data_IF_977957624923
#
_entry.id   IF_977957624923
#
_cell.length_a   1.000
_cell.length_b   1.000
_cell.length_c   1.000
_cell.angle_alpha   90.00
_cell.angle_beta   90.00
_cell.angle_gamma   90.00
#
_symmetry.space_group_name_H-M   'P 1'
#
loop_
_entity.id
_entity.type
_entity.pdbx_description
1 polymer ?
#
# COMPACT_ATOMS: atom_id res chain seq x y z
N UNK A 1 4.39 27.59 21.08
CA UNK A 1 5.31 26.25 20.59
C UNK A 1 5.95 26.49 19.40
N UNK A 2 7.53 26.09 19.74
CA UNK A 2 8.11 26.62 18.31
C UNK A 2 7.66 25.49 17.15
N UNK A 3 7.58 26.04 16.12
CA UNK A 3 7.56 25.93 14.72
C UNK A 3 8.52 25.26 14.13
N UNK A 4 8.95 24.44 13.28
CA UNK A 4 9.99 23.42 12.25
C UNK A 4 9.78 24.01 10.91
N UNK A 5 10.15 24.45 10.14
CA UNK A 5 9.56 24.68 8.28
C UNK A 5 10.23 22.97 8.06
N UNK A 6 9.65 22.58 7.10
CA UNK A 6 10.22 21.41 6.12
C UNK A 6 10.02 21.66 4.60
N UNK A 7 11.28 21.72 3.98
CA UNK A 7 11.40 22.34 3.19
C UNK A 7 12.01 21.35 1.99
N UNK A 8 11.27 21.12 0.55
CA UNK A 8 12.21 20.45 -0.16
C UNK A 8 13.08 20.95 -0.92
N UNK A 9 14.31 20.81 -1.04
CA UNK A 9 15.69 20.82 -1.97
C UNK A 9 15.70 20.32 -3.12
N UNK A 10 15.70 20.92 -4.07
CA UNK A 10 16.03 19.98 -5.17
C UNK A 10 17.38 20.35 -6.28
N UNK A 11 18.04 19.66 -5.88
CA UNK A 11 19.93 19.67 -6.26
C UNK A 11 20.68 18.52 -7.46
N UNK A 12 21.45 19.13 -7.63
CA UNK A 12 22.32 18.24 -9.29
C UNK A 12 23.15 17.40 -8.59
N UNK A 13 22.89 16.02 -8.37
CA UNK A 13 23.98 15.42 -7.06
C UNK A 13 25.38 15.74 -7.96
N UNK A 14 25.80 15.83 -8.84
CA UNK A 14 26.80 16.11 -9.63
C UNK A 14 27.43 17.41 -8.96
N UNK A 15 27.04 18.50 -9.20
CA UNK A 15 27.36 19.99 -8.86
C UNK A 15 26.74 20.92 -7.20
N UNK A 16 25.75 19.65 -6.70
CA UNK A 16 25.26 20.61 -5.59
C UNK A 16 24.37 21.59 -5.99
N UNK A 17 24.25 22.00 -7.13
CA UNK A 17 23.75 23.46 -7.68
C UNK A 17 22.12 22.97 -7.56
N UNK A 18 21.11 24.26 -7.69
CA UNK A 18 19.79 23.78 -7.68
C UNK A 18 19.73 22.83 -9.11
N UNK A 19 18.56 22.20 -8.85
CA UNK A 19 17.91 21.12 -10.09
C UNK A 19 17.77 21.89 -11.54
N UNK A 20 18.35 22.34 -12.83
CA UNK A 20 18.20 23.08 -14.13
C UNK A 20 16.57 22.73 -14.41
N UNK A 21 16.29 21.90 -14.30
CA UNK A 21 14.55 21.98 -14.55
C UNK A 21 13.67 22.37 -13.40
N UNK A 22 13.79 22.73 -12.40
CA UNK A 22 13.32 23.36 -11.53
C UNK A 22 12.90 24.65 -11.30
N UNK A 23 11.72 25.02 -11.66
CA UNK A 23 11.37 26.70 -11.72
C UNK A 23 11.65 26.87 -10.02
N UNK A 24 11.16 26.01 -8.95
CA UNK A 24 11.11 26.53 -7.70
C UNK A 24 12.04 25.74 -6.86
N UNK A 25 13.32 25.69 -7.15
CA UNK A 25 14.14 24.60 -6.53
C UNK A 25 14.01 24.13 -5.17
N UNK A 26 13.11 25.31 -4.22
CA UNK A 26 13.15 25.18 -2.87
C UNK A 26 11.40 24.95 -2.74
N UNK A 27 10.92 24.15 -2.41
CA UNK A 27 9.26 24.13 -1.95
C UNK A 27 8.70 24.05 -0.63
N UNK A 28 8.27 24.76 -0.21
CA UNK A 28 7.81 25.08 1.02
C UNK A 28 7.00 23.39 1.37
N UNK A 29 7.16 22.38 2.35
CA UNK A 29 6.44 21.38 2.57
C UNK A 29 4.90 21.82 3.43
N UNK A 30 5.82 21.63 4.48
CA UNK A 30 4.50 21.98 5.89
C UNK A 30 5.28 22.82 6.86
N UNK A 31 4.74 23.41 8.23
CA UNK A 31 5.45 23.84 9.36
C UNK A 31 5.21 22.21 9.85
N UNK A 32 6.10 21.97 10.88
CA UNK A 32 5.72 20.95 11.51
C UNK A 32 6.31 21.43 13.06
N UNK A 33 5.25 20.41 14.18
CA UNK A 33 6.09 20.82 15.68
C UNK A 33 7.07 19.58 15.95
N UNK A 34 7.49 18.73 15.19
CA UNK A 34 8.58 17.93 14.96
C UNK A 34 9.64 18.54 14.54
N UNK A 35 11.18 18.39 14.83
CA UNK A 35 12.73 18.81 14.51
C UNK A 35 12.64 18.36 13.19
N UNK A 36 12.57 16.63 13.43
CA UNK A 36 12.88 15.41 12.41
C UNK A 36 11.56 15.09 11.70
N UNK A 37 10.30 15.44 11.47
CA UNK A 37 9.72 14.09 10.54
C UNK A 37 9.96 13.19 10.03
N UNK A 38 9.36 12.29 9.80
CA UNK A 38 10.03 11.00 9.09
C UNK A 38 9.17 11.28 7.70
N UNK A 39 9.77 11.01 6.84
CA UNK A 39 9.63 11.75 5.59
C UNK A 39 10.02 10.01 3.93
N UNK A 40 9.22 9.52 3.49
CA UNK A 40 9.26 9.38 2.00
C UNK A 40 8.59 9.66 0.93
N UNK A 41 9.75 10.26 0.35
CA UNK A 41 10.02 10.56 -0.99
C UNK A 41 10.01 9.98 -2.00
N UNK A 42 9.09 9.92 -3.51
CA UNK A 42 9.10 9.12 -4.64
C UNK A 42 9.14 10.35 -5.72
N UNK A 43 9.74 10.08 -6.69
CA UNK A 43 9.57 11.12 -7.91
C UNK A 43 9.83 9.81 -9.47
N UNK A 44 8.37 10.45 -10.00
CA UNK A 44 8.51 9.43 -11.09
C UNK A 44 7.34 10.32 -12.26
N UNK A 45 8.53 10.61 -13.24
CA UNK A 45 7.81 12.34 -14.64
C UNK A 45 8.24 13.32 -13.73
N UNK A 46 6.52 14.08 -13.72
CA UNK A 46 6.85 15.29 -13.22
C UNK A 46 6.04 15.14 -12.02
N UNK A 47 5.67 14.01 -11.28
CA UNK A 47 5.05 13.80 -9.96
C UNK A 47 6.32 13.58 -9.04
N UNK A 48 6.31 14.67 -8.20
CA UNK A 48 7.14 13.92 -6.76
C UNK A 48 5.91 13.57 -5.58
N UNK A 49 5.67 12.81 -5.25
CA UNK A 49 4.87 11.88 -4.19
C UNK A 49 5.67 12.10 -2.90
N UNK A 50 5.51 12.31 -1.69
CA UNK A 50 5.99 12.52 -0.49
C UNK A 50 4.45 12.50 0.79
N UNK A 51 4.96 11.01 1.54
CA UNK A 51 3.75 10.77 2.84
C UNK A 51 5.19 11.65 3.61
N UNK A 52 4.62 12.46 4.97
CA UNK A 52 5.29 13.29 5.55
C UNK A 52 4.36 12.27 7.25
N UNK A 53 5.25 11.86 8.32
CA UNK A 53 5.01 11.53 9.26
C UNK A 53 5.28 11.36 10.43
N UNK A 54 4.63 11.62 11.43
CA UNK A 54 5.09 11.69 12.70
C UNK A 54 5.64 10.73 13.46
N UNK A 55 6.97 10.09 13.75
CA UNK A 55 7.10 9.06 14.47
C UNK A 55 6.23 9.33 15.97
N UNK A 56 6.26 10.00 16.61
CA UNK A 56 6.10 10.11 18.21
C UNK A 56 4.18 10.44 17.77
N UNK A 57 3.21 10.19 16.87
CA UNK A 57 2.66 10.85 16.55
C UNK A 57 1.86 12.30 17.07
N UNK A 58 2.69 13.25 16.92
CA UNK A 58 2.42 14.34 17.40
C UNK A 58 1.36 15.13 16.31
N UNK A 59 1.51 14.96 15.06
CA UNK A 59 0.61 15.34 14.31
C UNK A 59 0.24 14.25 13.29
N UNK A 60 -1.28 14.37 12.47
CA UNK A 60 -1.92 13.60 11.10
C UNK A 60 -0.94 13.65 10.06
N UNK A 61 -0.57 11.95 10.23
CA UNK A 61 -0.16 11.93 8.42
C UNK A 61 -0.37 12.76 7.45
N UNK A 62 0.14 12.46 6.15
CA UNK A 62 -0.35 13.67 5.27
C UNK A 62 0.50 12.98 3.68
N UNK A 63 -0.17 12.99 2.85
CA UNK A 63 0.45 12.39 1.30
C UNK A 63 0.33 13.90 0.79
N UNK A 64 1.52 14.43 0.17
CA UNK A 64 1.72 15.54 -0.90
C UNK A 64 2.20 14.94 -2.15
N UNK A 65 1.45 15.85 -3.40
CA UNK A 65 1.88 15.44 -4.61
C UNK A 65 2.00 16.68 -4.92
N UNK A 66 3.50 16.86 -5.58
CA UNK A 66 3.67 18.43 -6.52
C UNK A 66 4.12 17.84 -7.68
N UNK A 67 4.03 18.60 -8.77
CA UNK A 67 4.89 18.93 -9.99
C UNK A 67 6.08 19.26 -9.77
N UNK A 68 7.28 18.95 -9.71
CA UNK A 68 8.42 19.08 -9.14
C UNK A 68 9.07 20.20 -9.95
N UNK A 69 8.89 19.99 -11.06
CA UNK A 69 9.85 20.82 -12.10
C UNK A 69 8.92 22.91 -11.91
N UNK A 70 7.53 22.65 -11.92
CA UNK A 70 6.51 23.93 -11.92
C UNK A 70 6.85 24.27 -9.98
N UNK A 71 7.14 23.33 -9.30
CA UNK A 71 7.11 23.18 -7.78
C UNK A 71 5.11 24.00 -7.02
N UNK A 72 4.52 23.53 -8.11
CA UNK A 72 2.97 23.47 -7.83
C UNK A 72 2.70 22.34 -6.84
N UNK A 73 1.99 22.51 -5.55
CA UNK A 73 1.10 21.55 -5.03
C UNK A 73 -0.18 21.14 -5.38
N UNK A 74 -0.04 19.87 -6.09
CA UNK A 74 -1.10 19.05 -6.96
C UNK A 74 -2.16 18.92 -5.76
N UNK A 75 -1.71 17.88 -4.61
CA UNK A 75 -2.23 17.51 -3.43
C UNK A 75 -1.96 17.51 -1.92
N UNK A 76 -2.93 17.59 -1.47
CA UNK A 76 -2.74 17.75 -0.20
C UNK A 76 -3.63 16.76 0.60
N UNK A 77 -3.24 16.20 1.21
CA UNK A 77 -4.25 14.48 1.80
C UNK A 77 -4.18 14.70 3.49
N UNK A 78 -5.15 14.74 4.46
CA UNK A 78 -4.55 14.34 5.77
C UNK A 78 -5.11 13.05 6.00
N UNK A 79 -4.83 12.40 6.93
CA UNK A 79 -5.55 11.10 7.39
C UNK A 79 -4.85 11.39 8.87
N UNK A 80 -5.73 10.20 9.34
CA UNK A 80 -5.16 9.67 10.58
C UNK A 80 -3.88 9.73 11.17
N UNK A 81 -3.90 10.23 12.33
CA UNK A 81 -2.25 9.88 12.84
C UNK A 81 -1.64 8.13 12.00
N UNK A 82 -0.43 8.09 12.06
CA UNK A 82 0.12 6.92 11.70
C UNK A 82 -1.19 6.03 10.73
N UNK A 83 -0.96 6.56 9.86
CA UNK A 83 -1.73 5.92 8.49
C UNK A 83 -0.77 5.65 7.77
N UNK A 84 -0.16 6.24 6.94
CA UNK A 84 0.76 6.20 5.85
C UNK A 84 2.02 6.04 6.75
N UNK A 85 3.06 4.79 5.72
CA UNK A 85 4.33 4.12 5.92
C UNK A 85 5.24 4.37 5.00
N UNK A 86 4.65 4.78 3.59
CA UNK A 86 5.33 4.39 2.78
C UNK A 86 3.96 4.61 1.52
N UNK A 87 5.10 4.65 -0.07
CA UNK A 87 4.25 4.93 -1.37
C UNK A 87 5.05 4.28 -2.30
N UNK A 88 4.29 3.80 -3.09
CA UNK A 88 5.25 3.17 -4.58
C UNK A 88 4.17 3.54 -5.94
N UNK A 89 4.88 4.17 -7.01
CA UNK A 89 4.06 4.54 -8.22
C UNK A 89 4.23 3.25 -9.07
N UNK A 90 2.86 2.49 -9.64
CA UNK A 90 2.68 1.28 -10.11
C UNK A 90 2.59 1.57 -11.88
N UNK A 91 2.19 3.26 -12.09
CA UNK A 91 2.95 3.59 -13.40
C UNK A 91 2.87 5.14 -13.04
N UNK A 92 3.40 6.04 -14.02
CA UNK A 92 3.72 7.31 -13.77
C UNK A 92 2.37 7.91 -13.29
N UNK A 93 1.04 7.27 -13.54
CA UNK A 93 -0.19 8.48 -13.25
C UNK A 93 -0.81 7.30 -12.66
N UNK A 94 -0.45 6.70 -11.89
CA UNK A 94 -1.08 5.54 -10.64
C UNK A 94 -0.04 5.15 -9.35
N UNK A 95 -0.46 5.55 -8.28
CA UNK A 95 0.10 6.27 -7.17
C UNK A 95 -0.57 4.81 -6.04
N UNK A 96 0.14 3.93 -5.39
CA UNK A 96 -0.58 2.91 -4.55
C UNK A 96 0.42 3.19 -3.14
N UNK A 97 -0.57 3.73 -2.15
CA UNK A 97 -0.08 4.18 -0.34
C UNK A 97 -1.05 2.97 0.29
N UNK A 98 -0.17 2.26 0.52
CA UNK A 98 -0.72 1.22 2.02
C UNK A 98 -1.19 2.46 3.26
N UNK A 99 -2.41 2.23 3.64
CA UNK A 99 -3.03 2.63 4.62
C UNK A 99 -3.10 1.72 5.94
N UNK A 100 -2.48 1.96 7.00
CA UNK A 100 -2.32 1.04 8.15
C UNK A 100 -3.61 0.94 9.07
N UNK A 101 -4.44 1.93 8.78
CA UNK A 101 -5.15 2.31 10.35
C UNK A 101 -6.47 1.42 9.28
N UNK A 102 -6.49 1.52 8.23
CA UNK A 102 -7.95 1.24 7.16
C UNK A 102 -7.38 0.01 6.66
N UNK A 103 -6.05 -0.60 6.68
CA UNK A 103 -5.49 -2.18 6.48
C UNK A 103 -6.18 -2.27 5.44
N UNK A 104 -6.02 -1.32 3.80
CA UNK A 104 -5.42 -1.61 2.51
C UNK A 104 -4.92 -0.41 2.05
N UNK A 105 -4.78 -0.78 0.73
CA UNK A 105 -4.29 0.17 -0.37
C UNK A 105 -5.15 1.31 -0.99
N UNK A 106 -5.00 2.15 -1.25
CA UNK A 106 -5.11 3.13 -1.38
C UNK A 106 -4.45 3.96 -3.05
N UNK A 107 -5.45 3.86 -3.87
CA UNK A 107 -4.93 4.14 -5.49
C UNK A 107 -5.20 5.51 -6.05
N UNK A 108 -4.49 6.23 -5.96
CA UNK A 108 -3.95 7.21 -6.70
C UNK A 108 -4.33 7.31 -8.14
N UNK A 109 -4.97 7.92 -8.60
CA UNK A 109 -5.02 8.50 -10.43
C UNK A 109 -4.31 10.54 -10.02
N UNK A 110 -3.34 10.44 -10.86
CA UNK A 110 -2.58 11.36 -10.85
C UNK A 110 -2.45 12.02 -12.28
N UNK A 111 -3.55 12.51 -12.90
CA UNK A 111 -3.39 13.30 -14.42
C UNK A 111 -2.48 13.58 -14.77
N UNK A 112 -1.95 14.23 -15.70
CA UNK A 112 -1.00 15.15 -16.26
C UNK A 112 -0.46 15.91 -16.15
N UNK A 113 -0.02 17.30 -15.69
CA UNK A 113 0.22 18.19 -14.94
C UNK A 113 -0.69 19.30 -16.58
N UNK A 114 0.62 19.12 -17.36
CA UNK A 114 0.39 19.79 -18.35
C UNK A 114 -0.49 19.88 -18.86
N UNK A 115 -1.66 18.60 -19.50
CA UNK A 115 -3.03 18.63 -19.78
C UNK A 115 -4.25 18.58 -19.01
N UNK A 116 -4.09 18.29 -18.04
CA UNK A 116 -5.18 18.45 -17.37
C UNK A 116 -5.12 19.18 -16.01
N UNK A 117 -5.56 20.70 -15.61
CA UNK A 117 -5.88 21.37 -14.41
C UNK A 117 -6.34 20.02 -13.30
N UNK A 118 -6.82 18.76 -13.37
CA UNK A 118 -7.46 18.08 -12.48
C UNK A 118 -6.46 18.16 -11.42
N UNK A 119 -6.73 17.90 -10.08
CA UNK A 119 -6.31 17.60 -8.88
C UNK A 119 -5.90 15.74 -9.22
N UNK A 120 -4.98 15.43 -8.89
CA UNK A 120 -5.05 13.80 -8.26
C UNK A 120 -6.41 13.12 -7.53
N UNK A 121 -6.88 11.88 -7.54
CA UNK A 121 -8.05 11.27 -7.27
C UNK A 121 -8.14 10.18 -6.61
N UNK A 122 -8.29 9.87 -5.17
CA UNK A 122 -8.45 8.56 -4.94
C UNK A 122 -9.24 7.84 -5.91
N UNK A 123 -9.18 7.05 -6.22
CA UNK A 123 -9.86 6.08 -7.32
C UNK A 123 -10.38 4.47 -6.88
N UNK A 124 -9.82 4.08 -6.06
CA UNK A 124 -9.97 2.52 -5.77
C UNK A 124 -9.52 2.44 -4.36
N UNK A 125 -9.62 1.48 -4.04
CA UNK A 125 -9.11 0.95 -2.26
C UNK A 125 -9.46 -0.85 -2.26
N UNK A 126 -7.81 -0.93 -2.49
CA UNK A 126 -7.64 -2.63 -2.34
C UNK A 126 -7.38 -3.25 -1.13
N UNK A 127 -8.70 -4.07 -0.20
CA UNK A 127 -8.28 -4.06 1.27
C UNK A 127 -7.12 -5.52 1.23
N UNK A 128 -6.44 -5.41 2.56
CA UNK A 128 -5.65 -7.00 2.99
C UNK A 128 -6.46 -7.97 3.50
N UNK A 129 -5.82 -9.17 3.35
CA UNK A 129 -6.76 -10.33 4.77
C UNK A 129 -6.87 -9.20 5.61
N UNK A 130 -8.08 -9.43 6.17
CA UNK A 130 -8.76 -9.50 7.63
C UNK A 130 -7.51 -9.46 8.58
N UNK A 131 -7.43 -8.64 9.77
CA UNK A 131 -6.47 -8.46 10.51
C UNK A 131 -6.65 -9.34 11.97
N UNK A 132 -6.97 -10.55 12.21
CA UNK A 132 -7.41 -10.94 13.44
C UNK A 132 -7.16 -9.62 14.93
N UNK A 133 -8.34 -9.84 15.56
CA UNK A 133 -8.53 -8.97 16.51
C UNK A 133 -7.70 -9.00 17.68
N UNK A 134 -6.75 -10.13 18.05
CA UNK A 134 -5.77 -10.15 18.88
C UNK A 134 -4.95 -9.45 18.45
N UNK A 135 -4.20 -9.03 16.71
CA UNK A 135 -2.80 -8.74 16.67
C UNK A 135 -3.42 -7.45 15.98
N UNK A 136 -2.28 -6.61 16.06
CA UNK A 136 -2.29 -5.13 15.49
C UNK A 136 -1.53 -5.01 14.47
N UNK A 137 -1.63 -3.88 13.30
CA UNK A 137 -0.90 -3.55 12.04
C UNK A 137 0.17 -2.61 12.60
N UNK A 138 1.43 -2.96 12.46
CA UNK A 138 2.71 -1.77 13.16
C UNK A 138 3.01 -1.31 12.16
N UNK A 139 3.48 -1.82 10.66
CA UNK A 139 4.49 -1.67 9.48
C UNK A 139 3.32 -1.90 8.60
N UNK A 140 3.50 -0.61 8.21
CA UNK A 140 2.75 -1.29 6.59
C UNK A 140 3.06 -0.24 5.50
N UNK A 141 4.12 -0.93 4.69
CA UNK A 141 4.97 0.06 3.61
C UNK A 141 5.10 -0.79 2.39
N UNK A 142 5.16 -0.23 1.62
CA UNK A 142 5.28 -0.43 -0.01
C UNK A 142 7.33 0.22 -0.38
N UNK A 143 7.43 -0.65 -1.49
CA UNK A 143 8.44 -1.20 -2.34
C UNK A 143 8.46 -0.61 -3.79
N UNK A 144 8.90 -0.46 -4.73
CA UNK A 144 8.57 -0.98 -6.04
C UNK A 144 10.17 -0.23 -6.88
N UNK A 145 11.31 -1.21 -6.55
CA UNK A 145 12.31 -0.66 -7.45
C UNK A 145 12.69 -1.57 -8.57
N UNK A 146 12.95 -0.96 -10.27
CA UNK A 146 13.01 0.11 -10.11
C UNK A 146 11.55 1.22 -10.35
N UNK A 147 11.52 2.16 -10.16
CA UNK A 147 10.47 3.25 -10.41
C UNK A 147 10.11 2.94 -11.81
N UNK A 148 8.56 3.20 -12.56
CA UNK A 148 8.48 2.91 -13.95
C UNK A 148 8.94 4.67 -14.34
N UNK A 149 9.17 4.69 -15.69
CA UNK A 149 9.52 6.01 -16.17
C UNK A 149 7.91 6.13 -17.67
N UNK A 150 7.88 7.15 -17.67
CA UNK A 150 6.87 7.52 -18.26
C UNK A 150 7.38 7.57 -19.94
N UNK A 151 8.59 7.28 -20.54
CA UNK A 151 8.83 7.30 -21.93
C UNK A 151 10.16 6.21 -21.24
N UNK A 152 10.52 4.92 -22.12
CA UNK A 152 11.83 4.58 -22.37
C UNK A 152 12.61 6.03 -23.04
N UNK A 153 13.67 6.35 -21.95
CA UNK A 153 14.90 7.47 -22.31
C UNK A 153 14.72 7.25 -23.80
N UNK A 154 14.81 8.65 -24.50
CA UNK A 154 14.95 7.60 -25.63
C UNK A 154 16.19 7.57 -26.46
N UNK A 155 17.23 8.01 -25.51
CA UNK A 155 18.62 7.82 -25.78
C UNK A 155 19.46 6.64 -24.86
N UNK A 156 18.57 5.94 -24.50
CA UNK A 156 19.22 4.42 -23.82
C UNK A 156 18.30 3.54 -24.94
N UNK A 157 19.50 3.13 -25.75
CA UNK A 157 18.88 1.65 -26.19
C UNK A 157 18.29 0.96 -25.35
N UNK A 158 17.13 0.10 -25.97
CA UNK A 158 16.73 -0.91 -25.00
C UNK A 158 17.59 -1.83 -24.69
N UNK A 159 17.95 -1.95 -23.95
CA UNK A 159 19.63 -2.36 -22.82
C UNK A 159 18.95 -3.89 -22.74
N UNK A 160 19.43 -5.18 -23.56
CA UNK A 160 18.80 -6.24 -23.84
C UNK A 160 18.68 -7.16 -22.72
N UNK A 161 19.71 -6.25 -21.88
CA UNK A 161 19.41 -6.72 -20.64
C UNK A 161 18.52 -6.57 -18.89
N UNK A 162 18.42 -5.28 -19.31
CA UNK A 162 17.68 -4.75 -18.13
C UNK A 162 15.67 -4.67 -18.43
N UNK A 163 15.57 -5.86 -16.90
CA UNK A 163 14.37 -5.74 -17.17
C UNK A 163 13.43 -4.56 -17.03
N UNK A 164 12.18 -4.41 -17.75
CA UNK A 164 11.77 -3.29 -17.54
C UNK A 164 11.07 -2.78 -16.59
N UNK A 165 10.84 -1.84 -15.99
CA UNK A 165 10.25 -1.31 -14.23
C UNK A 165 8.77 -2.29 -14.59
N UNK A 166 7.87 -2.14 -16.00
CA UNK A 166 6.65 -2.42 -15.56
C UNK A 166 6.31 -3.87 -14.98
N UNK A 167 7.60 -4.99 -15.29
CA UNK A 167 7.75 -6.43 -14.99
C UNK A 167 8.12 -6.05 -13.59
N UNK A 168 8.80 -5.69 -13.19
CA UNK A 168 9.71 -5.43 -11.45
C UNK A 168 8.41 -5.81 -10.36
N UNK A 169 8.79 -6.18 -9.61
CA UNK A 169 7.85 -6.40 -8.37
C UNK A 169 7.43 -5.58 -7.97
N UNK A 170 6.68 -5.68 -6.52
CA UNK A 170 6.49 -4.25 -5.47
C UNK A 170 6.54 -5.23 -4.33
N UNK A 171 7.31 -5.04 -3.24
CA UNK A 171 6.94 -5.58 -2.22
C UNK A 171 6.63 -4.48 -1.24
N UNK A 172 5.34 -5.41 -0.07
CA UNK A 172 5.27 -4.80 0.81
C UNK A 172 5.16 -5.84 1.76
N UNK A 173 6.09 -4.58 3.52
CA UNK A 173 6.09 -5.20 4.17
C UNK A 173 5.05 -5.02 5.53
N UNK A 174 4.90 -6.00 6.17
CA UNK A 174 4.03 -5.98 7.18
C UNK A 174 4.80 -6.47 8.62
N UNK A 175 4.75 -5.50 9.43
CA UNK A 175 5.03 -6.17 11.02
C UNK A 175 3.48 -5.85 11.44
N UNK A 176 3.05 -7.11 12.56
CA UNK A 176 2.08 -7.43 12.91
C UNK A 176 2.27 -7.70 14.42
N UNK A 177 1.67 -7.57 15.60
CA UNK A 177 2.30 -7.68 16.92
C UNK A 177 0.49 -7.94 18.07
N UNK A 178 0.92 -8.62 18.63
CA UNK A 178 -0.38 -8.88 19.43
C UNK A 178 -0.01 -8.44 20.67
N UNK A 179 -1.24 -8.35 21.65
CA UNK A 179 -1.26 -7.85 22.83
C UNK A 179 -0.29 -8.49 23.87
N UNK A 180 -0.18 -9.87 23.67
CA UNK A 180 0.27 -10.65 24.33
C UNK A 180 2.16 -11.01 23.93
N UNK A 181 2.71 -9.66 23.40
CA UNK A 181 3.90 -9.51 22.69
C UNK A 181 4.63 -10.69 21.14
N UNK A 182 3.86 -11.37 21.38
CA UNK A 182 3.75 -12.29 19.93
C UNK A 182 3.83 -11.05 18.49
N UNK A 183 4.81 -10.84 17.58
CA UNK A 183 5.24 -10.38 16.49
C UNK A 183 5.12 -11.23 15.60
N UNK A 184 5.09 -10.92 14.04
CA UNK A 184 5.18 -11.64 13.05
C UNK A 184 5.01 -11.05 11.67
N UNK A 185 6.56 -11.03 11.05
CA UNK A 185 6.88 -10.06 9.64
C UNK A 185 6.26 -10.83 8.63
N UNK A 186 6.03 -9.89 8.03
CA UNK A 186 5.05 -10.69 6.06
C UNK A 186 5.88 -9.66 5.23
N UNK A 187 6.50 -10.40 4.09
CA UNK A 187 6.43 -9.45 3.16
C UNK A 187 5.53 -10.65 1.59
N UNK A 188 4.60 -9.16 1.47
CA UNK A 188 3.40 -9.30 0.06
C UNK A 188 4.30 -9.11 -0.90
N UNK A 189 4.37 -9.79 -1.87
CA UNK A 189 5.26 -9.47 -3.26
C UNK A 189 4.37 -9.79 -4.17
N UNK A 190 3.95 -8.72 -5.46
CA UNK A 190 3.45 -8.45 -6.18
C UNK A 190 3.51 -8.40 -7.24
N UNK A 191 3.78 -8.57 -9.04
CA UNK A 191 4.17 -8.46 -10.43
C UNK A 191 3.38 -6.93 -10.30
N UNK A 192 4.60 -5.37 -10.46
CA UNK A 192 3.74 -4.35 -10.77
C UNK A 192 2.72 -4.47 -12.07
N UNK A 193 3.17 -4.86 -12.80
CA UNK A 193 2.33 -5.23 -14.19
C UNK A 193 0.54 -5.90 -14.01
N UNK A 194 0.92 -7.05 -13.50
CA UNK A 194 -0.28 -7.74 -12.53
C UNK A 194 -0.95 -6.53 -11.81
N UNK A 195 -0.79 -5.87 -10.59
CA UNK A 195 -1.20 -4.84 -10.14
C UNK A 195 -2.11 -3.87 -10.70
N UNK A 196 -1.14 -3.08 -11.76
CA UNK A 196 -1.97 -2.76 -12.47
C UNK A 196 -2.88 -2.75 -13.89
N UNK A 197 -2.91 -4.63 -14.04
CA UNK A 197 -3.65 -4.34 -15.01
C UNK A 197 -5.04 -5.08 -13.96
N UNK A 198 -5.27 -5.06 -12.63
CA UNK A 198 -6.08 -5.23 -11.69
C UNK A 198 -6.69 -4.06 -11.41
N UNK A 199 -6.07 -3.19 -11.40
CA UNK A 199 -6.50 -1.50 -11.25
C UNK A 199 -7.28 -1.52 -11.99
N UNK A 200 -6.73 -1.00 -13.47
CA UNK A 200 -7.69 -1.47 -14.69
C UNK A 200 -8.89 -1.54 -14.93
N UNK A 201 -8.79 -3.01 -14.40
CA UNK A 201 -10.10 -3.86 -14.43
C UNK A 201 -11.16 -3.34 -13.77
N UNK A 202 -10.84 -3.14 -12.26
CA UNK A 202 -11.71 -2.36 -11.07
C UNK A 202 -12.29 -0.76 -11.61
N UNK A 203 -11.59 -0.38 -12.34
CA UNK A 203 -11.83 1.37 -12.86
C UNK A 203 -11.74 1.25 -14.40
N UNK A 204 -12.21 0.01 -15.27
CA UNK A 204 -12.98 0.69 -16.12
C UNK A 204 -14.39 0.38 -16.31
N UNK A 205 -15.17 1.63 -16.86
CA UNK A 205 -16.14 1.96 -16.82
C UNK A 205 -17.40 1.73 -17.16
N UNK A 206 -17.20 0.06 -17.96
CA UNK A 206 -18.03 -0.96 -18.08
C UNK A 206 -18.09 -2.03 -16.84
N UNK A 207 -17.07 -1.77 -15.89
CA UNK A 207 -17.76 -2.34 -14.57
C UNK A 207 -18.11 -2.31 -13.42
N UNK A 208 -17.97 -0.45 -13.69
CA UNK A 208 -18.92 0.41 -12.81
C UNK A 208 -20.07 0.74 -12.82
N UNK A 209 -20.75 0.57 -14.21
CA UNK A 209 -22.06 0.26 -14.66
C UNK A 209 -22.83 -0.87 -13.95
N UNK A 210 -21.84 -2.23 -13.60
CA UNK A 210 -22.17 -3.54 -13.31
C UNK A 210 -22.17 -3.11 -11.95
N UNK A 211 -22.08 -2.60 -11.09
CA UNK A 211 -21.45 -2.89 -9.89
C UNK A 211 -22.17 -1.41 -8.73
N UNK A 212 -22.94 -1.12 -9.29
CA UNK A 212 -23.83 -0.01 -8.61
C UNK A 212 -24.62 -0.53 -7.03
N UNK A 213 -24.51 -2.16 -6.93
CA UNK A 213 -24.77 -2.36 -5.64
C UNK A 213 -23.83 -2.70 -4.66
N UNK A 214 -22.41 -2.72 -5.02
CA UNK A 214 -21.36 -3.26 -3.95
C UNK A 214 -20.51 -1.27 -3.72
N UNK A 215 -21.03 -0.37 -3.68
CA UNK A 215 -20.47 0.90 -2.99
C UNK A 215 -20.17 0.80 -1.40
N UNK A 216 -19.29 0.46 -0.70
CA UNK A 216 -19.02 0.62 0.79
C UNK A 216 -18.44 2.27 0.46
N UNK A 217 -20.01 3.14 1.09
CA UNK A 217 -19.61 4.43 1.49
C UNK A 217 -18.42 5.49 2.30
N UNK A 218 -17.43 5.65 2.05
CA UNK A 218 -16.55 6.21 3.29
C UNK A 218 -16.99 7.46 2.58
N UNK A 219 -17.20 8.33 3.67
CA UNK A 219 -17.34 10.02 3.58
C UNK A 219 -15.92 10.22 3.82
N UNK A 220 -14.96 11.06 2.53
CA UNK A 220 -14.21 11.80 2.68
C UNK A 220 -14.85 13.32 2.86
N UNK A 221 -14.44 14.32 3.27
CA UNK A 221 -14.85 15.89 3.64
C UNK A 221 -13.98 16.70 2.72
N UNK A 222 -14.00 17.37 1.96
CA UNK A 222 -13.16 18.35 1.17
C UNK A 222 -13.72 19.42 2.10
N UNK A 223 -12.88 20.40 2.59
CA UNK A 223 -12.71 21.94 2.96
C UNK A 223 -11.94 22.53 1.79
N UNK A 224 -12.27 23.35 1.24
CA UNK A 224 -11.65 24.63 0.80
C UNK A 224 -10.99 25.40 2.27
N UNK A 225 -9.99 25.43 2.25
CA UNK A 225 -8.59 26.35 3.11
C UNK A 225 -8.05 27.67 2.70
N UNK A 226 -8.58 28.87 3.11
CA UNK A 226 -7.28 29.63 2.52
C UNK A 226 -6.23 29.31 3.57
N UNK A 227 -5.44 29.11 3.00
CA UNK A 227 -3.65 29.17 3.39
C UNK A 227 -3.81 30.37 4.50
N UNK A 228 -3.71 30.55 6.07
CA UNK A 228 -3.78 31.91 5.97
C UNK A 228 -1.88 32.44 6.05
N UNK A 229 -1.29 31.86 5.52
CA UNK A 229 0.13 32.20 5.32
C UNK A 229 0.66 32.58 4.41
N UNK A 230 -0.02 31.99 2.85
CA UNK A 230 0.44 32.99 1.71
C UNK A 230 -1.18 33.07 1.00
N UNK A 231 -2.49 33.27 1.67
CA UNK A 231 -3.77 33.68 1.02
C UNK A 231 -4.26 32.48 -0.26
N UNK A 232 -3.43 31.55 -0.38
CA UNK A 232 -3.94 30.12 -1.46
C UNK A 232 -4.98 29.95 -0.71
N UNK A 233 -5.89 29.98 -1.66
CA UNK A 233 -7.18 28.95 -1.87
C UNK A 233 -6.64 27.15 -1.97
N UNK A 234 -7.08 26.54 -0.70
CA UNK A 234 -6.30 24.96 -0.85
C UNK A 234 -7.39 24.07 -0.46
N UNK A 235 -7.86 22.44 -1.29
CA UNK A 235 -8.35 21.74 -0.82
C UNK A 235 -8.10 20.79 0.17
N UNK A 236 -8.24 20.96 1.17
CA UNK A 236 -7.84 20.05 2.39
C UNK A 236 -8.70 18.58 1.80
N UNK A 237 -8.94 17.73 2.50
CA UNK A 237 -9.24 16.19 2.16
C UNK A 237 -9.19 15.30 3.11
N UNK A 238 -9.66 15.31 4.31
CA UNK A 238 -9.80 14.70 5.34
C UNK A 238 -11.02 12.87 5.13
N UNK A 239 -10.01 11.64 5.37
CA UNK A 239 -10.96 11.02 4.91
C UNK A 239 -11.58 10.48 6.71
N UNK A 240 -13.01 10.50 7.08
CA UNK A 240 -13.70 9.57 7.84
C UNK A 240 -14.49 8.19 7.32
N UNK A 241 -14.14 7.35 8.26
CA UNK A 241 -15.09 6.27 8.46
C UNK A 241 -16.16 6.10 8.67
N UNK A 242 -17.66 5.86 8.35
CA UNK A 242 -18.94 6.03 8.59
C UNK A 242 -19.61 5.14 8.24
N UNK A 243 -19.65 4.10 8.98
CA UNK A 243 -20.30 3.01 8.85
C UNK A 243 -21.70 3.69 8.57
N UNK A 244 -22.52 3.73 7.23
CA UNK A 244 -23.87 3.51 7.11
C UNK A 244 -24.28 2.29 6.32
N UNK A 245 -24.88 1.45 7.58
CA UNK A 245 -25.75 0.30 7.03
C UNK A 245 -26.63 0.97 6.01
N UNK A 246 -26.74 0.21 4.99
CA UNK A 246 -27.75 0.46 4.28
C UNK A 246 -28.87 -0.04 4.44
N UNK A 247 -30.15 1.59 4.52
CA UNK A 247 -31.15 1.27 4.65
C UNK A 247 -31.94 0.17 3.94
N UNK A 248 -32.51 -1.34 3.76
CA UNK A 248 -33.30 -1.86 2.98
C UNK A 248 -34.57 -1.16 2.45
N UNK A 249 -33.91 -0.42 1.26
CA UNK A 249 -34.86 0.39 0.31
C UNK A 249 -36.59 -0.61 -0.05
N UNK A 250 -37.71 -0.25 0.96
CA UNK A 250 -38.82 -0.80 1.09
C UNK A 250 -38.80 -0.85 -0.95
N UNK A 251 -39.35 -1.94 -0.83
CA UNK A 251 -39.76 -2.60 -2.51
C UNK A 251 -41.14 -1.48 -2.47
N UNK A 252 -41.64 -0.99 -4.35
CA UNK A 252 -42.45 -0.10 -4.33
C UNK A 252 -43.52 -1.42 -4.16
N UNK A 253 -44.39 -1.16 -3.04
CA UNK A 253 -45.62 -2.32 -2.90
C UNK A 253 -46.60 -1.70 -3.86
N UNK A 254 -46.98 -2.45 -4.97
CA UNK A 254 -48.56 -2.82 -5.68
C UNK A 254 -49.32 -3.22 -4.80
N UNK A 255 -50.32 -2.28 -4.70
CA UNK A 255 -51.44 -2.21 -3.79
C UNK A 255 -52.44 -3.55 -5.01
N UNK A 256 -52.72 -4.55 -4.04
CA UNK A 256 -53.83 -4.83 -4.14
C UNK A 256 -54.14 -6.18 -3.17
N UNK A 257 -55.42 -5.61 -1.90
CA UNK A 257 -56.11 -6.45 -1.41
C UNK A 257 -57.21 -7.41 -1.85
N UNK A 258 -57.72 -8.27 -1.21
CA UNK A 258 -58.81 -8.16 -0.07
C UNK A 258 -58.57 -9.05 1.11
N UNK A 259 -58.94 -8.82 2.45
CA UNK A 259 -59.78 -9.30 3.36
C UNK A 259 -59.95 -10.48 3.85
N UNK A 260 -59.28 -11.21 5.02
CA UNK A 260 -59.71 -12.10 5.83
C UNK A 260 -59.85 -12.27 7.23
N UNK A 261 -59.99 -11.69 7.88
CA UNK A 261 -60.64 -11.93 10.00
C UNK A 261 -59.56 -12.61 10.77
N UNK A 262 -59.98 -11.85 11.28
CA UNK A 262 -59.47 -12.48 13.20
C UNK A 262 -57.95 -12.74 13.66
N UNK A 263 -57.37 -12.53 14.37
CA UNK A 263 -57.82 -12.77 16.08
C UNK A 263 -57.06 -11.93 17.14
N UNK A 264 -57.01 -11.13 17.99
CA UNK A 264 -56.96 -10.98 19.34
C UNK A 264 -55.17 -11.14 19.85
N UNK A 265 -54.28 -10.82 20.55
CA UNK A 265 -54.29 -10.36 22.01
C UNK A 265 -53.60 -9.45 21.96
N UNK A 266 -53.77 -8.86 23.49
CA UNK A 266 -53.12 -7.28 24.10
C UNK A 266 -51.76 -7.67 24.92
N UNK A 267 -51.17 -6.66 24.82
CA UNK A 267 -50.09 -6.65 26.15
C UNK A 267 -49.88 -5.03 26.13
N UNK A 268 -50.13 -4.31 26.93
CA UNK A 268 -49.88 -2.58 27.24
C UNK A 268 -48.82 -2.55 28.39
N UNK A 269 -48.24 -1.84 28.53
CA UNK A 269 -47.42 -0.57 29.17
C UNK A 269 -45.76 0.06 28.38
N UNK A 270 -45.49 0.94 29.73
CA UNK A 270 -45.72 2.33 29.32
C UNK A 270 -45.19 3.29 29.24
N UNK A 271 -45.98 4.68 28.45
CA UNK A 271 -45.38 5.50 28.23
C UNK A 271 -44.88 6.67 29.78
N UNK A 272 -43.64 7.01 29.84
CA UNK A 272 -43.35 7.74 31.29
C UNK A 272 -43.15 9.45 30.68
N UNK A 273 -43.54 10.48 31.45
CA UNK A 273 -43.79 11.62 31.34
C UNK A 273 -42.57 12.48 31.29
N UNK A 274 -41.66 13.35 31.05
CA UNK A 274 -41.70 14.94 31.27
C UNK A 274 -41.05 15.58 32.67
N UNK A 275 -39.91 15.95 32.38
CA UNK A 275 -39.53 16.94 33.69
C UNK A 275 -39.09 18.08 32.87
N UNK A 276 -39.31 19.22 32.98
CA UNK A 276 -39.10 20.46 32.98
C UNK A 276 -38.01 20.90 33.60
N UNK A 277 -37.91 22.50 33.72
CA UNK A 277 -37.02 23.44 34.50
C UNK A 277 -35.29 23.13 34.50
N UNK A 278 -34.53 24.08 33.68
CA UNK A 278 -33.77 25.20 34.53
C UNK A 278 -33.12 25.96 33.53
N UNK A 279 -33.73 27.31 34.40
CA UNK A 279 -33.29 28.49 34.05
C UNK A 279 -32.33 29.32 33.24
N UNK A 280 -32.50 30.50 32.95
CA UNK A 280 -31.59 31.20 32.14
C UNK A 280 -30.40 31.80 32.76
N UNK A 281 -29.19 31.81 31.82
CA UNK A 281 -28.05 32.86 32.08
C UNK A 281 -27.65 33.00 30.46
N UNK A 282 -27.82 34.25 30.40
CA UNK A 282 -27.83 34.95 28.93
C UNK A 282 -26.01 35.39 28.46
N UNK A 283 -24.99 35.30 27.78
CA UNK A 283 -24.19 35.79 27.26
C UNK A 283 -24.34 36.24 26.18
N UNK A 284 -24.67 37.31 25.55
CA UNK A 284 -24.50 37.51 24.20
C UNK A 284 -23.05 38.12 23.56
N UNK A 285 -22.20 36.88 23.07
CA UNK A 285 -21.44 37.19 22.05
C UNK A 285 -21.79 37.20 20.54
N UNK A 286 -21.84 38.13 20.25
CA UNK A 286 -22.04 38.70 18.69
C UNK A 286 -20.66 37.86 17.77
N UNK A 287 -21.27 36.84 17.50
CA UNK A 287 -20.43 36.07 15.96
C UNK A 287 -20.74 36.46 15.17
N UNK A 288 -19.72 37.34 14.61
CA UNK A 288 -19.64 37.98 12.78
C UNK A 288 -19.81 36.20 11.74
N UNK A 289 -20.71 36.18 11.79
CA UNK A 289 -21.17 34.95 10.92
C UNK A 289 -20.53 35.16 9.48
N UNK A 290 -19.10 34.67 9.33
CA UNK A 290 -18.80 34.40 8.10
C UNK A 290 -19.31 32.74 7.73
N UNK A 291 -20.36 33.00 7.32
CA UNK A 291 -20.93 31.46 6.49
C UNK A 291 -19.70 30.67 5.53
N UNK A 292 -19.12 30.63 5.68
CA UNK A 292 -18.21 29.36 4.94
C UNK A 292 -18.96 28.17 4.46
N UNK A 293 -19.77 28.23 3.35
CA UNK A 293 -20.52 27.54 2.70
C UNK A 293 -19.37 26.19 2.80
N UNK A 294 -18.92 25.14 3.06
CA UNK A 294 -18.13 24.00 3.53
C UNK A 294 -19.25 23.15 2.42
N UNK A 295 -18.80 23.11 0.89
CA UNK A 295 -19.10 21.99 -0.14
C UNK A 295 -18.71 20.69 1.01
N UNK A 296 -19.15 19.80 1.87
CA UNK A 296 -18.54 18.42 1.63
C UNK A 296 -19.26 17.84 0.73
N UNK A 297 -18.24 17.35 -0.41
CA UNK A 297 -18.19 16.50 -1.42
C UNK A 297 -17.96 15.52 -0.95
N UNK A 298 -18.85 14.22 -0.79
CA UNK A 298 -18.82 12.96 -0.50
C UNK A 298 -18.08 12.24 -1.77
N UNK A 299 -16.75 11.92 -1.34
CA UNK A 299 -16.15 11.16 -2.54
C UNK A 299 -16.16 9.42 -2.06
N UNK A 300 -17.14 8.63 -2.68
CA UNK A 300 -17.03 7.43 -2.97
C UNK A 300 -16.23 6.97 -3.41
N UNK A 301 -15.08 6.11 -3.58
CA UNK A 301 -14.69 4.65 -4.43
C UNK A 301 -14.86 3.62 -3.98
N UNK A 302 -14.26 2.56 -5.11
CA UNK A 302 -14.79 1.68 -5.20
C UNK A 302 -13.85 0.51 -4.11
N UNK A 303 -14.47 -0.18 -3.06
CA UNK A 303 -13.72 -0.97 -2.33
C UNK A 303 -13.60 -2.73 -2.36
N UNK A 304 -12.02 -3.11 -3.09
CA UNK A 304 -12.48 -4.18 -3.56
C UNK A 304 -11.41 -4.95 -2.35
N UNK A 305 -12.56 -6.53 -2.02
CA UNK A 305 -12.01 -6.96 -1.01
C UNK A 305 -11.25 -8.22 -1.39
N UNK A 306 -10.11 -8.71 -0.58
CA UNK A 306 -8.67 -9.05 -1.02
C UNK A 306 -8.85 -10.88 -1.84
N UNK A 307 -10.10 -11.43 -1.10
CA UNK A 307 -10.77 -12.47 -2.19
C UNK A 307 -10.68 -12.53 -3.92
N UNK A 308 -10.79 -10.93 -3.77
CA UNK A 308 -11.45 -10.60 -5.54
C UNK A 308 -10.32 -9.89 -6.57
N UNK A 309 -8.85 -9.82 -5.54
CA UNK A 309 -8.11 -8.69 -6.26
C UNK A 309 -6.46 -9.17 -5.85
N UNK A 310 -6.69 -9.90 -4.55
CA UNK A 310 -4.69 -10.21 -3.99
C UNK A 310 -4.65 -11.79 -4.27
N UNK A 311 -5.37 -12.60 -4.32
CA UNK A 311 -4.85 -14.24 -4.86
C UNK A 311 -4.22 -14.32 -6.19
N UNK A 312 -4.63 -13.87 -7.30
CA UNK A 312 -4.21 -14.40 -8.51
C UNK A 312 -2.82 -13.65 -8.17
N UNK A 313 -2.01 -12.48 -8.03
CA UNK A 313 -1.45 -11.56 -8.45
C UNK A 313 0.08 -11.65 -7.31
N UNK A 314 -0.69 -12.27 -6.27
CA UNK A 314 0.40 -12.74 -5.12
C UNK A 314 0.66 -13.48 -4.28
N UNK A 315 2.05 -12.93 -4.03
CA UNK A 315 2.95 -13.97 -2.93
C UNK A 315 3.10 -13.80 -1.55
N UNK A 316 2.99 -14.36 -0.04
CA UNK A 316 3.66 -14.01 0.86
C UNK A 316 4.54 -14.76 1.06
N UNK A 317 5.46 -14.23 2.15
CA UNK A 317 6.55 -14.77 2.72
C UNK A 317 6.92 -14.28 4.32
N UNK A 318 6.49 -16.09 5.25
CA UNK A 318 7.08 -14.69 6.69
C UNK A 318 8.45 -14.56 6.98
N UNK A 319 8.89 -13.36 7.17
CA UNK A 319 10.14 -12.56 7.52
C UNK A 319 10.31 -13.17 8.83
N UNK A 320 11.84 -12.64 9.21
CA UNK A 320 13.01 -12.45 10.39
C UNK A 320 12.33 -10.90 10.67
N UNK A 321 12.22 -10.34 11.72
CA UNK A 321 12.00 -8.59 11.96
C UNK A 321 13.01 -8.23 11.48
N UNK A 322 14.07 -8.67 11.73
CA UNK A 322 15.51 -7.71 11.65
C UNK A 322 15.85 -7.38 10.30
N UNK A 323 15.61 -7.83 8.98
CA UNK A 323 16.10 -7.97 8.37
C UNK A 323 15.56 -6.81 7.04
N UNK A 324 16.54 -5.45 6.52
CA UNK A 324 16.11 -5.00 5.95
C UNK A 324 16.35 -5.66 4.34
N UNK A 325 15.71 -6.14 3.80
CA UNK A 325 15.35 -6.36 3.02
C UNK A 325 15.13 -5.42 1.25
N UNK A 326 16.15 -5.83 0.36
CA UNK A 326 15.52 -4.75 -1.40
C UNK A 326 15.11 -5.89 -2.17
N UNK A 327 14.43 -5.54 -2.76
CA UNK A 327 14.27 -5.74 -4.24
C UNK A 327 14.46 -5.00 -5.20
N UNK A 328 14.96 -5.70 -6.38
CA UNK A 328 15.44 -5.28 -7.36
C UNK A 328 14.46 -5.59 -8.48
N UNK A 329 13.86 -5.07 -10.00
CA UNK A 329 13.34 -5.82 -10.91
C UNK A 329 12.48 -6.82 -10.36
N UNK A 330 12.55 -8.09 -11.16
CA UNK A 330 11.80 -8.97 -10.57
C UNK A 330 12.44 -10.06 -9.44
N UNK A 331 13.07 -9.69 -9.10
CA UNK A 331 13.88 -10.41 -7.90
C UNK A 331 13.98 -9.67 -6.24
N UNK A 332 13.71 -10.70 -5.50
CA UNK A 332 13.55 -10.39 -3.96
C UNK A 332 14.56 -11.25 -3.46
N UNK A 333 15.15 -10.70 -2.01
CA UNK A 333 16.17 -11.43 -1.54
C UNK A 333 15.72 -11.25 0.15
N UNK A 334 15.40 -12.49 0.71
CA UNK A 334 15.31 -12.52 2.38
C UNK A 334 16.25 -13.75 2.81
N UNK A 335 16.52 -13.59 4.17
CA UNK A 335 16.91 -14.83 4.73
C UNK A 335 15.65 -15.49 5.39
N UNK A 336 15.83 -17.01 5.40
CA UNK A 336 15.22 -17.49 6.53
C UNK A 336 15.01 -17.64 7.56
N UNK A 337 13.81 -17.82 8.24
CA UNK A 337 13.76 -17.49 10.05
C UNK A 337 13.89 -18.84 10.71
N UNK A 338 14.61 -19.75 9.90
CA UNK A 338 14.61 -21.35 10.41
C UNK A 338 15.79 -21.81 10.45
N UNK A 339 16.43 -20.55 10.57
CA UNK A 339 18.22 -21.13 10.83
C UNK A 339 18.24 -22.07 12.09
N UNK A 340 18.72 -23.19 12.42
CA UNK A 340 19.01 -23.69 13.66
C UNK A 340 19.71 -22.94 14.80
N UNK A 341 20.57 -22.18 14.16
CA UNK A 341 22.21 -21.43 14.75
C UNK A 341 21.45 -20.20 15.24
N UNK A 342 20.47 -19.69 15.43
CA UNK A 342 19.74 -18.09 15.33
C UNK A 342 20.90 -17.19 15.09
N UNK A 343 22.12 -17.48 15.30
CA UNK A 343 23.25 -16.20 14.85
C UNK A 343 23.74 -15.87 12.89
N UNK A 344 23.38 -17.56 12.41
CA UNK A 344 23.44 -17.56 11.34
C UNK A 344 22.29 -17.81 10.01
N UNK A 345 22.15 -16.96 9.02
CA UNK A 345 20.73 -17.24 8.18
C UNK A 345 21.39 -17.84 7.21
N UNK A 346 20.46 -18.49 6.65
CA UNK A 346 20.45 -18.68 4.96
C UNK A 346 19.48 -18.02 4.07
N UNK A 347 20.90 -17.14 3.46
CA UNK A 347 20.16 -16.43 2.24
C UNK A 347 19.27 -17.06 1.10
N UNK A 348 18.16 -16.36 0.67
CA UNK A 348 17.26 -17.12 -0.25
C UNK A 348 16.83 -15.64 -1.36
N UNK A 349 17.56 -16.28 -2.71
CA UNK A 349 16.90 -15.24 -3.49
C UNK A 349 15.20 -15.58 -4.34
N UNK A 350 14.37 -15.40 -4.74
CA UNK A 350 13.33 -15.33 -5.34
C UNK A 350 13.22 -14.69 -6.55
N UNK A 351 12.81 -15.36 -7.63
CA UNK A 351 12.82 -14.87 -8.63
C UNK A 351 11.39 -15.06 -9.01
N UNK A 352 10.80 -13.91 -10.07
CA UNK A 352 9.49 -13.84 -10.36
C UNK A 352 9.36 -13.82 -11.97
N UNK A 353 10.48 -13.92 -12.16
CA UNK A 353 10.43 -14.19 -13.84
C UNK A 353 9.41 -15.45 -14.39
N UNK A 354 8.30 -14.92 -14.89
CA UNK A 354 7.22 -15.71 -15.71
C UNK A 354 8.10 -16.99 -16.59
N UNK A 355 8.77 -16.39 -17.42
CA UNK A 355 9.83 -17.18 -18.23
C UNK A 355 10.37 -18.06 -17.77
N UNK A 356 11.42 -17.76 -16.61
CA UNK A 356 12.68 -18.74 -16.04
C UNK A 356 11.68 -19.64 -15.27
N UNK A 357 10.17 -19.16 -15.32
CA UNK A 357 9.33 -20.18 -13.98
C UNK A 357 8.72 -20.96 -15.29
N UNK A 358 8.00 -20.76 -16.16
CA UNK A 358 7.95 -21.81 -16.69
C UNK A 358 9.16 -22.94 -18.27
N UNK A 359 10.45 -22.03 -18.28
CA UNK A 359 10.93 -22.37 -18.59
C UNK A 359 11.46 -24.25 -17.51
N UNK A 360 11.53 -23.56 -15.87
CA UNK A 360 11.59 -24.39 -15.35
C UNK A 360 10.67 -25.95 -15.12
N UNK A 361 9.58 -25.44 -15.35
CA UNK A 361 8.22 -26.07 -15.18
C UNK A 361 8.41 -26.96 -16.26
N UNK A 362 8.51 -26.62 -17.97
CA UNK A 362 9.41 -27.49 -19.01
C UNK A 362 10.27 -28.36 -18.63
N UNK A 363 11.23 -27.94 -17.62
CA UNK A 363 12.10 -29.12 -17.54
C UNK A 363 11.53 -29.99 -16.74
N UNK A 364 11.05 -29.75 -15.95
CA UNK A 364 10.82 -31.18 -14.80
C UNK A 364 9.80 -31.95 -15.61
N UNK A 365 8.80 -31.10 -16.17
CA UNK A 365 7.77 -32.49 -17.28
C UNK A 365 8.86 -33.30 -18.00
N UNK A 366 9.34 -32.68 -18.28
CA UNK A 366 10.43 -33.47 -19.57
C UNK A 366 11.45 -35.04 -18.88
N UNK A 367 11.80 -34.31 -17.26
CA UNK A 367 12.47 -34.95 -16.65
C UNK A 367 11.51 -36.87 -15.62
N UNK A 368 10.19 -35.83 -15.32
CA UNK A 368 9.19 -36.78 -14.96
C UNK A 368 8.73 -37.47 -16.12
N UNK A 369 8.54 -37.32 -17.66
CA UNK A 369 8.21 -38.09 -18.72
C UNK A 369 9.14 -38.92 -19.31
N UNK A 370 10.42 -39.15 -19.05
CA UNK A 370 11.36 -39.83 -19.12
C UNK A 370 10.63 -41.05 -18.68
N UNK A 371 10.47 -42.15 -19.35
CA UNK A 371 9.93 -43.52 -19.62
C UNK A 371 11.75 -44.32 -19.25
N UNK A 372 12.24 -43.89 -17.77
CA UNK A 372 13.05 -44.91 -17.42
C UNK A 372 12.41 -46.11 -16.47
N UNK A 373 12.49 -47.41 -17.52
CA UNK A 373 11.87 -48.54 -16.36
C UNK A 373 13.20 -48.64 -15.44
N UNK A 374 12.99 -49.14 -14.94
CA UNK A 374 13.49 -49.73 -13.87
C UNK A 374 14.55 -48.77 -12.57
N UNK A 375 13.89 -49.03 -11.23
CA UNK A 375 14.52 -49.23 -10.15
C UNK A 375 15.14 -48.29 -9.21
N UNK A 376 14.48 -48.56 -8.08
CA UNK A 376 14.91 -48.08 -6.42
C UNK A 376 15.05 -46.98 -6.02
N UNK A 377 14.25 -46.13 -5.38
CA UNK A 377 14.14 -45.82 -3.69
C UNK A 377 15.45 -44.10 -3.87
N UNK A 378 13.50 -44.04 -3.13
CA UNK A 378 13.61 -42.56 -1.79
C UNK A 378 15.09 -41.12 -2.16
N UNK A 379 13.93 -40.70 -3.45
CA UNK A 379 13.84 -38.92 -3.08
C UNK A 379 12.48 -38.64 -2.75
N UNK A 380 12.23 -37.84 -2.06
CA UNK A 380 10.95 -37.61 -1.67
C UNK A 380 10.61 -36.02 -3.15
N UNK A 381 9.72 -36.92 -3.55
CA UNK A 381 9.33 -36.08 -4.86
C UNK A 381 8.12 -35.25 -4.31
N UNK A 382 8.55 -34.48 -5.40
CA UNK A 382 7.91 -32.99 -4.88
C UNK A 382 6.65 -32.73 -5.92
N UNK A 383 6.02 -33.40 -5.15
CA UNK A 383 4.53 -33.00 -6.14
C UNK A 383 3.96 -31.74 -6.66
N UNK A 384 3.48 -32.11 -8.27
CA UNK A 384 3.01 -30.96 -9.00
C UNK A 384 1.54 -30.87 -8.46
N UNK A 385 1.33 -30.62 -7.29
CA UNK A 385 0.02 -30.49 -7.11
C UNK A 385 -0.85 -29.41 -8.19
N UNK A 386 -1.55 -29.87 -9.00
CA UNK A 386 -2.21 -28.69 -9.77
C UNK A 386 -2.74 -27.64 -9.26
N UNK A 387 -2.86 -26.90 -10.51
CA UNK A 387 -3.44 -25.11 -10.47
C UNK A 387 -4.35 -24.43 -9.42
N UNK A 388 -3.78 -25.05 -8.11
CA UNK A 388 -4.19 -24.43 -7.37
C UNK A 388 -3.47 -23.19 -6.55
N UNK A 389 -4.37 -21.99 -5.70
CA UNK A 389 -3.72 -21.25 -4.94
C UNK A 389 -2.92 -21.96 -3.80
N UNK A 390 -2.36 -21.30 -3.19
CA UNK A 390 -1.36 -22.05 -2.14
C UNK A 390 -1.91 -21.08 -0.94
N UNK A 391 -1.90 -21.41 0.08
CA UNK A 391 -2.64 -21.58 1.06
C UNK A 391 -1.44 -20.65 2.23
N UNK A 392 -1.67 -19.29 2.88
CA UNK A 392 -0.05 -19.29 3.80
C UNK A 392 -1.03 -19.65 5.06
N UNK A 393 0.11 -20.10 5.60
CA UNK A 393 0.10 -20.92 7.25
C UNK A 393 0.56 -19.68 8.18
N UNK A 394 -0.77 -18.49 8.21
CA UNK A 394 0.00 -17.31 9.24
C UNK A 394 -0.25 -17.69 10.59
N UNK A 395 -0.70 -18.47 10.93
CA UNK A 395 -0.84 -19.65 12.53
C UNK A 395 -1.59 -18.10 13.43
N UNK A 396 -3.15 -17.89 12.72
CA UNK A 396 -4.08 -17.13 13.29
C UNK A 396 -3.66 -15.53 12.96
N UNK A 397 -2.48 -15.00 12.34
CA UNK A 397 -2.20 -13.88 12.48
C UNK A 397 -3.69 -12.85 11.33
N UNK A 398 -3.68 -13.45 10.73
CA UNK A 398 -5.26 -13.13 10.20
C UNK A 398 -6.40 -13.91 10.17
N UNK A 399 -7.45 -13.37 10.28
CA UNK A 399 -8.93 -13.34 10.52
C UNK A 399 -9.33 -14.41 9.57
N UNK A 400 -8.86 -14.93 8.41
CA UNK A 400 -9.39 -15.46 6.80
C UNK A 400 -7.96 -16.18 6.24
N UNK A 401 -8.52 -17.23 5.42
CA UNK A 401 -7.47 -17.60 4.73
C UNK A 401 -6.90 -17.19 3.70
N UNK A 402 -5.56 -16.82 3.97
CA UNK A 402 -4.98 -15.90 2.70
C UNK A 402 -4.52 -16.86 1.83
N UNK A 403 -5.46 -17.17 0.59
CA UNK A 403 -4.67 -17.92 -0.92
C UNK A 403 -3.54 -16.67 -1.46
N UNK A 404 -2.52 -17.42 -2.31
CA UNK A 404 -1.48 -16.80 -3.07
C UNK A 404 -0.80 -18.00 -4.47
N UNK A 405 -1.78 -17.48 -5.64
CA UNK A 405 -0.87 -17.29 -6.85
C UNK A 405 -0.21 -17.22 -7.67
N UNK A 406 0.54 -15.99 -7.12
CA UNK A 406 2.04 -15.73 -8.09
C UNK A 406 3.10 -16.65 -7.57
N UNK A 407 3.51 -17.04 -8.63
CA UNK A 407 4.74 -18.31 -8.76
C UNK A 407 5.87 -17.50 -9.05
N UNK A 408 6.78 -18.41 -8.11
CA UNK A 408 8.11 -18.08 -8.35
C UNK A 408 9.67 -19.12 -8.35
N UNK A 409 10.31 -18.93 -8.40
CA UNK A 409 11.66 -19.78 -8.17
C UNK A 409 12.13 -19.70 -7.09
N UNK A 410 12.55 -20.45 -6.10
CA UNK A 410 13.55 -19.66 -4.91
C UNK A 410 14.61 -20.14 -5.17
N UNK A 411 16.02 -19.61 -5.18
CA UNK A 411 17.34 -19.85 -4.78
C UNK A 411 17.77 -19.78 -3.35
N UNK A 412 18.41 -21.23 -3.15
CA UNK A 412 18.85 -21.12 -1.80
C UNK A 412 20.54 -21.04 -1.74
N UNK A 413 21.32 -20.20 -0.87
CA UNK A 413 22.60 -20.11 -1.25
C UNK A 413 22.97 -21.36 -0.01
N UNK A 414 24.38 -22.16 -0.95
CA UNK A 414 24.91 -22.86 -0.27
C UNK A 414 25.05 -23.03 1.13
N UNK A 415 25.69 -21.86 1.71
CA UNK A 415 26.32 -21.70 3.14
C UNK A 415 24.83 -20.77 3.36
N UNK A 416 25.05 -20.91 4.83
CA UNK A 416 24.81 -20.03 6.03
C UNK A 416 25.69 -18.62 6.52
N UNK A 417 24.96 -17.49 6.54
CA UNK A 417 25.50 -16.25 6.48
C UNK A 417 25.19 -15.40 7.44
N UNK A 418 25.98 -14.38 8.39
CA UNK A 418 25.76 -13.78 9.37
C UNK A 418 25.09 -11.99 9.19
N UNK A 419 24.80 -11.77 8.10
CA UNK A 419 24.73 -10.70 7.26
C UNK A 419 23.36 -9.82 8.17
N UNK A 420 23.37 -9.08 8.61
CA UNK A 420 22.60 -7.80 8.87
C UNK A 420 21.98 -7.15 7.78
N UNK A 421 22.13 -6.99 6.76
CA UNK A 421 21.37 -6.71 5.84
C UNK A 421 21.71 -7.47 4.70
N UNK A 422 20.59 -7.56 3.54
CA UNK A 422 20.82 -8.24 2.45
C UNK A 422 20.21 -7.51 1.33
N UNK A 423 20.82 -6.92 0.46
CA UNK A 423 20.34 -6.04 -0.77
C UNK A 423 20.43 -6.38 -1.90
N UNK A 424 19.45 -6.22 -2.73
CA UNK A 424 19.23 -6.98 -4.01
C UNK A 424 19.66 -5.97 -5.05
N UNK A 425 20.62 -6.42 -6.04
CA UNK A 425 20.66 -5.31 -7.09
C UNK A 425 20.44 -6.40 -8.57
N UNK A 426 20.23 -6.05 -9.71
CA UNK A 426 19.94 -6.57 -11.24
C UNK A 426 20.50 -8.10 -11.58
N UNK A 427 21.57 -8.06 -10.98
CA UNK A 427 22.62 -9.50 -11.34
C UNK A 427 23.54 -9.94 -9.80
N UNK A 428 23.00 -9.11 -8.89
CA UNK A 428 23.91 -9.36 -7.76
C UNK A 428 23.30 -9.54 -6.29
N UNK A 429 23.71 -10.00 -5.56
CA UNK A 429 23.58 -9.77 -3.91
C UNK A 429 24.69 -9.69 -3.10
N UNK A 430 24.23 -8.08 -2.27
CA UNK A 430 24.84 -7.67 -1.75
C UNK A 430 24.49 -8.51 -0.05
N UNK A 431 25.12 -8.92 0.44
CA UNK A 431 25.01 -8.94 2.00
C UNK A 431 26.31 -8.42 2.69
N UNK A 432 25.88 -7.52 3.76
CA UNK A 432 26.31 -6.48 5.06
C UNK A 432 26.39 -6.99 6.25
N UNK A 433 27.44 -7.20 6.84
CA UNK A 433 27.88 -7.07 8.37
C UNK A 433 27.82 -6.03 8.47
N UNK A 434 27.23 -5.52 9.68
CA UNK A 434 27.61 -4.43 10.83
C UNK A 434 27.81 -4.80 12.21
N UNK A 435 29.20 -3.95 12.25
CA UNK A 435 29.89 -4.36 13.20
C UNK A 435 28.81 -3.67 14.58
N UNK A 436 28.91 -3.83 16.13
CA UNK A 436 28.59 -3.63 17.16
C UNK A 436 27.66 -2.03 17.22
N UNK A 437 28.26 -1.03 16.63
CA UNK A 437 28.03 0.34 16.29
C UNK A 437 27.48 0.59 15.15
N UNK A 438 26.95 -0.53 14.73
CA UNK A 438 25.84 -0.45 13.29
C UNK A 438 26.79 0.21 12.01
N UNK A 439 27.95 0.51 11.95
CA UNK A 439 29.10 0.30 11.06
C UNK A 439 29.32 -0.77 10.08
N UNK A 440 29.82 -0.40 8.56
CA UNK A 440 29.97 -1.88 7.96
C UNK A 440 31.13 -2.19 8.17
N UNK A 441 30.97 -3.66 8.95
CA UNK A 441 32.42 -4.78 9.32
C UNK A 441 32.53 -5.40 7.84
N UNK A 442 31.63 -6.14 6.89
CA UNK A 442 32.33 -6.23 5.86
C UNK A 442 31.24 -6.48 4.65
N UNK A 443 31.32 -6.36 3.77
CA UNK A 443 30.36 -6.59 2.41
C UNK A 443 31.03 -8.00 1.83
N UNK A 444 30.14 -8.28 1.11
CA UNK A 444 30.23 -9.77 0.33
C UNK A 444 29.05 -9.40 -0.62
N UNK A 445 29.51 -9.87 -1.72
CA UNK A 445 28.74 -9.86 -3.33
C UNK A 445 28.84 -11.13 -3.73
N UNK A 446 27.58 -11.70 -3.75
CA UNK A 446 27.11 -12.84 -4.78
C UNK A 446 26.66 -12.39 -6.21
N UNK A 447 27.03 -13.41 -7.44
CA UNK A 447 26.65 -13.08 -8.45
C UNK A 447 25.70 -14.53 -8.63
N UNK A 448 24.46 -13.93 -9.24
CA UNK A 448 23.42 -14.77 -10.28
C UNK A 448 23.53 -14.65 -11.25
N UNK A 449 24.22 -15.98 -11.26
CA UNK A 449 24.18 -16.76 -12.75
C UNK A 449 23.51 -18.08 -13.27
#
# INVERSE_FOLDING_TARGET
MQRHSLDLVLLKFSTGEYHPLARHPRIHVQRSPEVEPLVVSRIVGDNLALVVHSDEGTFSDKLFIFDWKTGCKRLQHGVSENAYSGLTFVSPELLVVPNRVLSHFEVWHLPPSQLNPNPPVQILSLKIPGVSPEYSLRIFRCYGEPNPFLHSVPYLPPRPFFSSPENSIIMVAFRISSSSGRRASYNLIMHRRALLDTIQTWTSPSLLEQQEYLWLTNEVTVHQIADPEDGSVQLDAQSKLVSTTPHPRSSPRTGDSPTFSTSQTSRTFPTSHISADSVDSGSLSVSSGISTNSSTSRYTFLQVPWEKWGPPISRWFQVNETQVTRSHGQRYAFSDANAPDGEKLMVSVVDFNPHKFRRNAEMMARLGSGEGENNSNNEEGQEEKAEGFEILDHKGVFSEEVYMGLKCLVYRTPDEYDFDLVLMEEKGLFGVKLDRHGWEESIKVFYIG
#
